data_IF_007879350436
#
_entry.id   IF_007879350436
#
_cell.length_a   1.000
_cell.length_b   1.000
_cell.length_c   1.000
_cell.angle_alpha   90.00
_cell.angle_beta   90.00
_cell.angle_gamma   90.00
#
_symmetry.space_group_name_H-M   'P 1'
#
loop_
_entity.id
_entity.type
_entity.pdbx_description
1 polymer ?
#
# COMPACT_ATOMS: atom_id res chain seq x y z
N UNK A 1 15.79 -6.36 -15.23
CA UNK A 1 14.99 -4.76 -15.47
C UNK A 1 15.17 -4.18 -13.74
N UNK A 2 14.88 -3.48 -13.75
CA UNK A 2 14.90 -2.62 -12.39
C UNK A 2 12.89 -2.55 -11.76
N UNK A 3 12.89 -3.58 -10.44
CA UNK A 3 11.28 -3.53 -9.81
C UNK A 3 11.65 -2.43 -8.92
N UNK A 4 10.20 -1.70 -9.33
CA UNK A 4 10.11 -1.33 -7.13
C UNK A 4 8.89 -1.77 -6.72
N UNK A 5 9.10 -1.87 -5.87
CA UNK A 5 8.17 -2.75 -4.61
C UNK A 5 8.12 -1.78 -3.66
N UNK A 6 6.55 -1.83 -2.93
CA UNK A 6 6.52 -0.78 -1.80
C UNK A 6 5.79 -2.20 -1.09
N UNK A 7 6.12 -2.13 0.32
CA UNK A 7 5.32 -3.00 1.55
C UNK A 7 5.64 -2.24 2.66
N UNK A 8 5.11 -3.01 3.29
CA UNK A 8 4.34 -2.72 5.05
C UNK A 8 3.20 -2.08 5.23
N UNK A 9 3.11 -1.41 5.89
CA UNK A 9 1.61 -0.47 6.27
C UNK A 9 2.28 1.01 6.47
N UNK A 10 1.87 2.15 6.16
CA UNK A 10 1.40 3.52 6.42
C UNK A 10 1.73 3.83 8.31
N UNK A 11 2.20 4.75 8.23
CA UNK A 11 2.13 5.82 9.94
C UNK A 11 1.34 6.62 9.83
N UNK A 12 0.29 7.33 9.84
CA UNK A 12 -0.45 8.55 10.05
C UNK A 12 0.03 9.21 11.51
N UNK A 13 0.46 10.00 11.35
CA UNK A 13 1.16 11.23 12.81
C UNK A 13 -0.17 11.37 13.78
N UNK A 14 -0.20 11.05 14.92
CA UNK A 14 -1.55 11.57 15.82
C UNK A 14 -1.03 13.24 16.56
N UNK A 15 0.75 12.78 17.25
CA UNK A 15 1.25 13.84 18.02
C UNK A 15 2.64 13.24 17.60
N UNK A 16 3.58 13.46 18.12
CA UNK A 16 5.10 13.43 18.82
C UNK A 16 5.40 12.09 19.00
N UNK A 17 4.35 11.18 19.77
CA UNK A 17 4.55 9.97 20.16
C UNK A 17 3.44 8.64 19.82
N UNK A 18 2.19 9.09 19.42
CA UNK A 18 1.06 8.24 18.89
C UNK A 18 1.03 8.67 17.15
N UNK A 19 0.28 7.34 16.65
CA UNK A 19 -0.23 6.92 15.16
C UNK A 19 -0.81 6.23 14.88
N UNK A 20 -1.68 6.41 13.88
CA UNK A 20 -2.72 5.73 13.22
C UNK A 20 -2.23 4.55 12.35
N UNK A 21 -1.70 3.38 12.56
CA UNK A 21 -1.04 2.95 11.65
C UNK A 21 -1.47 1.58 10.98
N UNK A 22 -1.55 1.24 9.53
CA UNK A 22 -1.42 0.14 8.89
C UNK A 22 -1.14 -1.19 9.45
N UNK A 23 -1.48 -2.22 9.49
CA UNK A 23 -0.61 -3.73 10.49
C UNK A 23 0.45 -4.24 9.04
N UNK A 24 0.05 -4.10 8.05
CA UNK A 24 0.73 -4.92 7.23
C UNK A 24 2.12 -5.41 7.48
N UNK A 25 2.39 -6.35 7.76
CA UNK A 25 3.91 -6.92 7.97
C UNK A 25 5.10 -7.02 6.87
N UNK A 26 4.84 -6.84 6.14
CA UNK A 26 5.80 -6.51 4.73
C UNK A 26 5.76 -8.01 3.85
N UNK A 27 5.46 -8.79 5.02
CA UNK A 27 5.78 -10.23 4.56
C UNK A 27 6.04 -10.49 3.09
N UNK A 28 4.78 -10.49 2.13
CA UNK A 28 4.72 -10.95 1.00
C UNK A 28 5.37 -9.93 0.02
N UNK A 29 6.02 -8.81 0.51
CA UNK A 29 6.66 -8.01 -0.46
C UNK A 29 8.11 -8.40 -0.29
N UNK A 30 8.19 -8.65 1.05
CA UNK A 30 9.42 -9.32 0.60
C UNK A 30 9.57 -10.20 0.30
N UNK A 31 9.00 -11.58 0.62
CA UNK A 31 9.16 -12.58 -0.91
C UNK A 31 9.30 -12.38 -1.85
N UNK A 32 8.74 -11.50 -2.34
CA UNK A 32 8.55 -10.93 -3.85
C UNK A 32 9.65 -10.56 -4.02
N UNK A 33 10.52 -9.50 -3.03
CA UNK A 33 11.50 -8.88 -3.64
C UNK A 33 12.58 -10.14 -3.28
N UNK A 34 12.95 -11.05 -2.89
CA UNK A 34 13.82 -11.89 -2.85
C UNK A 34 13.70 -13.00 -3.81
N UNK A 35 12.66 -13.24 -4.05
CA UNK A 35 12.26 -14.29 -5.40
C UNK A 35 13.35 -13.11 -6.70
N UNK A 36 12.85 -12.15 -6.80
CA UNK A 36 13.40 -11.27 -8.17
C UNK A 36 14.66 -10.94 -7.91
N UNK A 37 15.01 -10.53 -6.37
CA UNK A 37 16.54 -10.58 -6.73
C UNK A 37 17.63 -12.14 -7.06
N UNK A 38 16.91 -13.15 -6.64
CA UNK A 38 17.44 -14.40 -7.31
C UNK A 38 17.14 -14.96 -8.53
N UNK A 39 16.26 -13.87 -9.31
CA UNK A 39 16.05 -13.86 -10.99
C UNK A 39 16.84 -12.80 -11.55
N UNK A 40 17.72 -12.45 -11.13
CA UNK A 40 19.01 -11.12 -11.07
C UNK A 40 18.58 -10.08 -11.71
N UNK A 41 17.30 -9.32 -11.16
CA UNK A 41 16.64 -8.00 -11.03
C UNK A 41 17.31 -7.09 -10.29
N UNK A 42 16.79 -5.88 -10.51
CA UNK A 42 17.54 -5.03 -9.52
C UNK A 42 16.21 -4.76 -8.52
N UNK A 43 16.16 -4.39 -7.36
CA UNK A 43 14.77 -4.18 -6.71
C UNK A 43 14.99 -3.35 -6.04
N UNK A 44 14.43 -1.70 -5.87
CA UNK A 44 14.02 -1.21 -4.72
C UNK A 44 13.04 -1.10 -4.08
N UNK A 45 13.33 -1.46 -2.81
CA UNK A 45 11.88 -1.62 -1.64
C UNK A 45 11.77 -0.72 -0.89
N UNK A 46 10.31 -0.04 -1.50
CA UNK A 46 10.23 1.22 -0.63
C UNK A 46 9.64 0.56 0.72
N UNK A 47 9.55 0.66 1.80
CA UNK A 47 9.27 0.14 2.87
C UNK A 47 8.88 1.07 4.24
N UNK A 48 8.36 0.40 5.42
CA UNK A 48 8.11 1.07 6.76
C UNK A 48 9.29 0.61 7.51
N UNK A 49 9.27 0.74 8.55
CA UNK A 49 10.06 0.59 9.70
C UNK A 49 9.77 -0.52 10.48
N UNK A 50 8.31 -0.83 10.53
CA UNK A 50 8.13 -2.24 11.20
C UNK A 50 7.91 -3.19 10.20
N UNK A 51 7.85 -3.10 8.95
CA UNK A 51 7.78 -4.13 8.00
C UNK A 51 9.13 -5.41 8.13
N UNK A 52 8.97 -6.31 7.81
CA UNK A 52 10.11 -7.49 7.18
C UNK A 52 10.60 -7.16 6.07
N UNK A 53 11.61 -6.87 6.45
CA UNK A 53 12.56 -6.82 5.55
C UNK A 53 13.88 -7.89 4.55
N UNK A 54 14.39 -7.89 3.09
CA UNK A 54 15.28 -8.79 2.86
C UNK A 54 16.32 -8.76 3.44
N UNK A 55 17.35 -9.88 3.32
CA UNK A 55 18.74 -9.32 3.59
C UNK A 55 19.03 -8.05 3.03
N UNK A 56 20.35 -7.65 3.04
CA UNK A 56 21.31 -7.12 2.18
C UNK A 56 22.15 -7.64 0.91
N UNK A 57 21.74 -7.20 0.23
CA UNK A 57 22.19 -7.73 -1.29
C UNK A 57 22.55 -6.62 -2.38
N UNK A 58 23.27 -7.05 -3.23
CA UNK A 58 24.33 -5.93 -4.21
C UNK A 58 23.50 -5.16 -4.81
N UNK A 59 21.98 -5.62 -5.43
CA UNK A 59 20.85 -5.99 -6.12
C UNK A 59 20.16 -4.81 -5.52
N UNK A 60 19.63 -4.84 -4.40
CA UNK A 60 18.52 -4.01 -3.28
C UNK A 60 18.84 -3.07 -2.74
N UNK A 61 18.27 -2.15 -3.14
CA UNK A 61 18.32 -0.58 -2.25
C UNK A 61 17.01 -0.84 -1.37
N UNK A 62 16.84 -0.32 -0.15
CA UNK A 62 15.65 -0.19 0.75
C UNK A 62 15.76 1.30 0.94
N UNK A 63 14.43 1.72 1.18
CA UNK A 63 14.27 3.22 1.43
C UNK A 63 13.03 3.55 2.34
N UNK A 64 13.23 3.71 3.30
CA UNK A 64 12.05 3.87 4.79
C UNK A 64 11.17 5.13 4.35
N UNK A 65 9.43 4.85 4.82
CA UNK A 65 8.79 5.74 4.78
C UNK A 65 8.06 5.49 5.79
N UNK A 66 7.38 6.79 5.96
CA UNK A 66 6.64 6.85 7.30
C UNK A 66 4.80 6.82 7.18
N UNK A 67 4.81 7.84 6.28
CA UNK A 67 3.21 8.27 5.91
C UNK A 67 2.97 8.14 4.70
N UNK A 68 1.77 8.49 4.01
CA UNK A 68 1.44 8.45 2.39
C UNK A 68 2.22 9.56 1.54
N UNK A 69 2.13 10.49 2.47
CA UNK A 69 2.75 11.85 1.95
C UNK A 69 4.56 11.96 1.66
N UNK A 70 4.85 11.27 2.45
CA UNK A 70 6.76 10.39 2.10
C UNK A 70 6.56 8.96 1.26
N UNK A 71 5.38 8.54 0.94
CA UNK A 71 5.63 7.46 -0.05
C UNK A 71 5.12 8.12 -1.33
N UNK A 72 4.63 9.28 -1.09
CA UNK A 72 4.39 9.88 -2.90
C UNK A 72 5.52 10.22 -3.22
N UNK A 73 6.28 11.47 -1.91
CA UNK A 73 6.98 12.28 -2.48
C UNK A 73 8.47 11.05 -3.01
N UNK A 74 8.26 10.00 -2.22
CA UNK A 74 9.45 8.57 -2.64
C UNK A 74 9.24 8.01 -4.23
N UNK A 75 7.93 7.82 -4.34
CA UNK A 75 7.88 7.08 -6.00
C UNK A 75 7.84 7.83 -7.00
N UNK A 76 7.58 9.31 -6.53
CA UNK A 76 7.31 9.75 -7.91
C UNK A 76 8.72 9.76 -8.75
N UNK A 77 10.56 10.25 -8.36
CA UNK A 77 11.40 9.79 -9.11
C UNK A 77 11.57 8.42 -9.65
N UNK A 78 11.33 7.41 -8.58
CA UNK A 78 11.56 5.66 -8.95
C UNK A 78 10.83 5.89 -9.51
N UNK A 79 9.65 5.71 -9.81
CA UNK A 79 8.30 5.77 -11.03
C UNK A 79 8.82 6.04 -12.15
N UNK A 80 9.40 6.76 -12.40
CA UNK A 80 10.39 7.24 -13.84
C UNK A 80 11.25 6.83 -14.21
N UNK A 81 12.22 6.14 -13.05
CA UNK A 81 13.51 4.58 -13.21
C UNK A 81 13.15 3.59 -13.52
N UNK A 82 12.11 2.77 -13.42
CA UNK A 82 11.45 1.30 -13.21
C UNK A 82 11.20 1.30 -13.66
N UNK A 83 11.02 -0.08 -14.23
CA UNK A 83 10.32 -0.76 -15.53
C UNK A 83 8.82 -1.39 -14.94
N UNK A 84 8.56 -1.87 -13.42
CA UNK A 84 7.63 -2.06 -12.94
C UNK A 84 7.46 -1.65 -12.08
N UNK A 85 6.49 -1.51 -11.15
CA UNK A 85 5.72 -1.28 -10.08
C UNK A 85 5.20 -2.73 -9.27
N UNK A 86 5.60 -2.58 -8.01
CA UNK A 86 4.45 -3.77 -7.37
C UNK A 86 3.90 -2.95 -5.67
N UNK A 87 3.09 -2.87 -6.44
CA UNK A 87 2.45 -1.59 -5.00
C UNK A 87 1.51 -2.84 -4.27
N UNK A 88 2.34 -3.33 -3.22
CA UNK A 88 2.02 -3.96 -2.00
C UNK A 88 1.78 -3.94 -0.48
N UNK A 89 1.83 -2.08 -0.84
CA UNK A 89 2.24 -2.01 0.86
C UNK A 89 0.61 -0.95 1.05
N UNK A 90 0.04 -1.70 2.53
CA UNK A 90 -1.48 -1.18 3.11
C UNK A 90 -1.40 0.05 3.18
N UNK A 91 -1.24 1.04 2.04
CA UNK A 91 -1.33 3.03 2.40
C UNK A 91 -2.62 3.20 3.06
N UNK A 92 -2.38 4.16 3.96
CA UNK A 92 -3.72 4.64 4.57
C UNK A 92 -4.21 5.30 3.98
N UNK A 93 -6.06 5.02 4.07
CA UNK A 93 -6.91 6.10 3.38
C UNK A 93 -7.16 7.32 4.33
N UNK A 94 -6.62 7.34 5.43
CA UNK A 94 -7.03 8.49 6.12
C UNK A 94 -6.15 8.78 6.99
N UNK A 95 -5.63 10.36 7.34
CA UNK A 95 -4.60 11.04 7.91
C UNK A 95 -5.27 12.11 9.19
N UNK A 96 -4.62 12.04 10.06
CA UNK A 96 -5.46 12.89 11.05
C UNK A 96 -5.11 14.09 10.81
N UNK A 97 -6.09 15.21 11.08
CA UNK A 97 -6.32 16.69 11.54
C UNK A 97 -6.15 17.01 12.39
N UNK A 98 -7.00 16.82 13.79
CA UNK A 98 -7.44 17.45 14.67
C UNK A 98 -8.02 16.64 15.60
N UNK A 99 -7.88 16.79 16.80
CA UNK A 99 -7.97 16.03 17.67
C UNK A 99 -8.35 16.99 19.10
N UNK A 100 -9.65 16.53 19.76
CA UNK A 100 -10.97 17.51 20.21
C UNK A 100 -11.30 17.12 21.43
N UNK A 101 -11.55 17.62 22.76
CA UNK A 101 -12.78 16.93 23.51
C UNK A 101 -13.49 17.33 23.56
N UNK A 102 -14.34 15.79 23.91
CA UNK A 102 -15.89 15.88 23.56
C UNK A 102 -16.60 16.99 24.29
N UNK A 103 -16.13 17.88 25.68
CA UNK A 103 -16.86 19.32 25.39
C UNK A 103 -16.67 20.10 24.79
N UNK A 104 -15.30 20.38 23.62
CA UNK A 104 -14.95 21.07 22.56
C UNK A 104 -16.54 20.98 21.13
N UNK A 105 -16.20 19.32 21.30
CA UNK A 105 -17.16 18.82 20.31
C UNK A 105 -19.19 19.38 20.74
N UNK A 106 -19.14 19.00 22.47
CA UNK A 106 -20.64 19.39 22.59
C UNK A 106 -20.65 21.08 22.42
N UNK A 107 -19.49 21.99 22.56
CA UNK A 107 -19.74 23.30 22.51
C UNK A 107 -19.64 23.91 20.61
N UNK A 108 -19.48 22.92 20.11
CA UNK A 108 -19.59 23.39 18.58
C UNK A 108 -20.65 23.48 17.95
N UNK A 109 -21.05 24.57 17.44
CA UNK A 109 -22.51 24.59 16.69
C UNK A 109 -22.52 23.68 14.70
N UNK A 110 -21.02 23.79 14.42
CA UNK A 110 -21.00 23.41 13.14
C UNK A 110 -19.53 22.74 13.08
N UNK A 111 -19.67 21.17 13.09
CA UNK A 111 -18.21 20.49 13.75
C UNK A 111 -17.18 20.46 12.24
N UNK A 112 -17.96 20.69 10.79
CA UNK A 112 -17.15 20.82 10.14
C UNK A 112 -16.44 21.84 9.93
N UNK A 113 -16.93 22.91 11.29
CA UNK A 113 -14.80 23.98 11.14
C UNK A 113 -13.93 23.56 12.03
N UNK A 114 -14.19 21.89 12.76
CA UNK A 114 -13.06 21.60 13.37
C UNK A 114 -12.56 20.82 11.83
N UNK A 115 -12.54 20.72 11.30
CA UNK A 115 -11.59 19.99 10.17
C UNK A 115 -11.00 20.86 9.20
N UNK A 116 -11.23 21.92 9.84
CA UNK A 116 -9.85 23.17 9.34
C UNK A 116 -8.71 23.75 10.63
N UNK A 117 -8.89 23.11 11.46
CA UNK A 117 -8.15 23.57 12.35
C UNK A 117 -7.14 22.63 12.48
N UNK A 118 -5.65 22.93 13.59
CA UNK A 118 -4.77 21.86 13.74
C UNK A 118 -4.33 21.81 15.09
N UNK A 119 -3.72 20.67 15.37
CA UNK A 119 -3.20 20.17 16.32
C UNK A 119 -2.26 21.84 16.79
N UNK A 120 -2.21 22.55 17.99
CA UNK A 120 -0.73 22.97 18.31
C UNK A 120 0.27 23.05 19.09
N UNK A 121 -0.86 21.86 20.06
CA UNK A 121 0.27 20.61 21.33
C UNK A 121 1.11 19.70 20.46
N UNK A 122 2.80 19.79 20.82
CA UNK A 122 3.41 18.73 20.71
C UNK A 122 2.95 16.88 21.21
N UNK A 123 2.11 17.05 22.39
CA UNK A 123 1.32 15.78 23.06
C UNK A 123 0.06 16.41 23.37
N UNK A 124 -0.70 15.78 23.14
CA UNK A 124 -2.06 15.84 23.90
C UNK A 124 -2.12 15.56 24.97
N UNK A 125 -2.33 16.27 25.60
CA UNK A 125 -3.01 15.76 26.90
C UNK A 125 -3.88 15.11 27.26
N UNK A 126 -3.65 14.41 28.69
CA UNK A 126 -4.35 13.06 28.81
C UNK A 126 -5.74 13.55 30.35
N UNK A 127 -5.68 15.12 29.99
CA UNK A 127 -6.88 15.53 31.31
C UNK A 127 -8.03 15.15 30.79
N UNK A 128 -8.56 14.87 29.80
CA UNK A 128 -10.28 14.46 29.05
C UNK A 128 -10.30 13.00 29.30
N UNK A 129 -11.29 12.65 30.02
CA UNK A 129 -11.86 11.01 30.25
C UNK A 129 -11.77 10.21 28.22
N UNK A 130 -11.67 11.24 27.00
CA UNK A 130 -12.32 11.28 25.93
C UNK A 130 -12.36 12.26 25.12
N UNK A 131 -11.43 11.62 24.13
CA UNK A 131 -10.80 12.30 23.01
C UNK A 131 -11.59 11.91 21.73
N UNK A 132 -11.88 12.82 20.49
CA UNK A 132 -12.64 12.59 19.60
C UNK A 132 -11.45 13.18 18.27
N UNK A 133 -11.04 11.78 17.34
CA UNK A 133 -9.95 12.31 16.69
C UNK A 133 -10.82 12.43 14.90
N UNK A 134 -10.46 14.10 14.59
CA UNK A 134 -10.64 14.16 12.89
C UNK A 134 -9.85 13.66 12.20
N UNK A 135 -10.69 12.94 10.65
CA UNK A 135 -9.54 12.38 9.74
C UNK A 135 -9.60 12.98 8.37
N UNK A 136 -9.13 13.44 7.36
CA UNK A 136 -9.12 13.57 6.12
C UNK A 136 -8.70 12.13 5.71
N UNK A 137 -9.57 11.95 3.96
CA UNK A 137 -8.92 10.88 3.14
C UNK A 137 -7.33 11.94 2.47
N UNK A 138 -6.18 10.90 2.62
CA UNK A 138 -5.21 10.42 1.57
C UNK A 138 -5.39 10.59 0.38
N UNK A 139 -4.54 11.35 -0.36
CA UNK A 139 -3.97 11.10 -1.99
C UNK A 139 -4.26 9.51 -2.25
N UNK A 140 -5.11 9.17 -3.17
CA UNK A 140 -4.64 7.94 -3.70
C UNK A 140 -3.65 7.56 -4.68
N UNK A 141 -2.29 7.81 -3.67
CA UNK A 141 -0.64 7.04 -4.37
C UNK A 141 -1.15 6.25 -6.05
N UNK A 142 -1.31 5.63 -5.93
CA UNK A 142 -1.39 4.54 -6.85
C UNK A 142 -2.34 5.35 -8.66
N UNK A 143 -2.61 6.16 -8.21
CA UNK A 143 -3.76 6.85 -9.13
C UNK A 143 -2.38 7.83 -10.07
N UNK A 144 -1.66 8.26 -9.52
CA UNK A 144 -0.59 8.87 -9.64
C UNK A 144 0.54 8.31 -10.40
N UNK A 145 0.54 6.35 -10.28
CA UNK A 145 1.39 5.64 -10.83
C UNK A 145 1.49 5.91 -12.60
N UNK A 146 0.75 5.84 -13.21
CA UNK A 146 0.28 6.14 -14.73
C UNK A 146 0.77 7.43 -15.49
N UNK A 147 0.62 8.20 -14.54
CA UNK A 147 0.69 9.52 -14.80
C UNK A 147 2.30 10.05 -15.09
N UNK A 148 2.96 9.60 -13.95
CA UNK A 148 4.47 9.72 -14.29
C UNK A 148 5.50 8.94 -14.70
N UNK A 149 4.53 7.79 -14.98
CA UNK A 149 5.11 7.22 -16.32
C UNK A 149 3.96 5.74 -16.59
N UNK A 150 3.47 6.38 -18.31
CA UNK A 150 2.36 5.21 -18.37
C UNK A 150 2.85 4.16 -19.57
N UNK A 151 4.50 3.81 -19.56
CA UNK A 151 4.88 2.74 -19.79
C UNK A 151 5.26 2.34 -18.72
N UNK A 152 5.62 2.22 -17.23
CA UNK A 152 6.00 1.24 -16.02
C UNK A 152 4.68 0.44 -16.21
N UNK A 153 4.71 -1.04 -15.98
CA UNK A 153 3.54 -2.54 -15.64
C UNK A 153 3.52 -2.29 -13.91
N UNK A 154 2.45 -2.33 -14.12
CA UNK A 154 1.90 -1.83 -12.73
C UNK A 154 1.05 -2.89 -11.94
N UNK A 155 1.48 -3.63 -11.01
CA UNK A 155 0.66 -4.11 -10.03
C UNK A 155 -0.09 -3.81 -8.87
N UNK A 156 -0.89 -3.30 -8.74
CA UNK A 156 -1.92 -3.16 -7.52
C UNK A 156 -2.33 -4.26 -6.57
N UNK A 157 -2.50 -3.79 -5.76
CA UNK A 157 -3.40 -4.83 -4.56
C UNK A 157 -4.57 -4.24 -3.68
N UNK A 158 -5.54 -5.36 -3.67
CA UNK A 158 -6.93 -5.50 -3.06
C UNK A 158 -7.48 -6.43 -1.92
N UNK A 159 -7.11 -5.85 -0.88
CA UNK A 159 -7.48 -6.77 0.09
C UNK A 159 -9.22 -6.21 0.49
N UNK A 160 -9.93 -7.55 0.49
CA UNK A 160 -11.57 -7.45 0.89
C UNK A 160 -11.47 -8.42 2.20
N UNK A 161 -12.63 -8.13 2.91
CA UNK A 161 -13.05 -8.80 3.84
C UNK A 161 -14.61 -9.42 3.58
N UNK A 162 -14.98 -10.69 3.67
CA UNK A 162 -15.55 -11.95 3.86
C UNK A 162 -16.77 -11.38 2.24
N UNK A 163 -16.24 -11.12 1.40
CA UNK A 163 -16.86 -11.07 -0.10
C UNK A 163 -17.19 -12.37 -0.94
N UNK A 164 -17.99 -12.61 -2.33
CA UNK A 164 -17.61 -13.93 -2.83
C UNK A 164 -16.80 -13.03 -4.06
N UNK A 165 -16.00 -14.39 -4.47
CA UNK A 165 -15.42 -14.29 -5.45
C UNK A 165 -15.36 -13.01 -6.72
N UNK A 166 -16.57 -13.06 -7.07
CA UNK A 166 -17.04 -12.20 -8.07
C UNK A 166 -17.01 -10.52 -7.71
N UNK A 167 -17.32 -10.54 -6.31
CA UNK A 167 -17.57 -9.26 -5.93
C UNK A 167 -15.83 -8.83 -5.94
N UNK A 168 -15.08 -9.99 -5.53
CA UNK A 168 -13.78 -9.47 -5.05
C UNK A 168 -12.94 -9.15 -6.98
N UNK A 169 -13.05 -9.85 -7.79
CA UNK A 169 -12.62 -9.53 -9.01
C UNK A 169 -13.43 -8.31 -10.06
N UNK A 170 -14.48 -8.09 -9.19
CA UNK A 170 -15.81 -6.57 -9.86
C UNK A 170 -14.45 -5.21 -9.36
N UNK A 171 -13.92 -5.58 -8.29
CA UNK A 171 -13.94 -4.23 -7.40
C UNK A 171 -11.97 -4.40 -8.03
N UNK A 172 -11.51 -5.63 -8.18
CA UNK A 172 -9.92 -5.52 -8.87
C UNK A 172 -10.10 -5.09 -10.44
N UNK A 173 -11.02 -5.56 -11.57
CA UNK A 173 -11.00 -4.87 -12.48
C UNK A 173 -11.64 -3.31 -12.16
N UNK A 174 -12.28 -2.77 -11.40
CA UNK A 174 -12.99 -1.07 -11.39
C UNK A 174 -11.67 -0.81 -10.66
N UNK A 175 -10.71 -1.45 -9.87
CA UNK A 175 -9.57 -0.86 -9.65
C UNK A 175 -8.25 -0.68 -10.52
N UNK A 176 -8.55 -1.64 -11.75
CA UNK A 176 -7.47 -1.71 -12.32
C UNK A 176 -8.08 -0.69 -13.53
N UNK A 177 -9.27 -0.01 -14.32
CA UNK A 177 -9.69 1.02 -14.98
C UNK A 177 -9.24 2.21 -14.14
N UNK A 178 -9.72 2.50 -12.69
CA UNK A 178 -9.76 3.85 -12.12
C UNK A 178 -8.26 4.08 -11.95
N UNK A 179 -6.97 3.25 -11.78
CA UNK A 179 -5.98 3.75 -11.75
C UNK A 179 -4.73 3.23 -13.06
N UNK A 180 -5.68 3.15 -13.76
CA UNK A 180 -4.97 2.43 -15.33
C UNK A 180 -3.79 1.23 -14.49
N UNK A 181 -4.14 0.12 -13.84
CA UNK A 181 -3.28 -1.04 -13.27
C UNK A 181 -3.31 -1.64 -14.29
N UNK A 182 -2.30 -2.37 -14.93
CA UNK A 182 -2.35 -3.50 -15.86
C UNK A 182 -2.83 -4.92 -15.12
N UNK A 183 -2.68 -5.18 -13.82
CA UNK A 183 -3.02 -5.92 -12.77
C UNK A 183 -3.27 -5.87 -11.54
N UNK A 184 -4.43 -6.26 -11.01
CA UNK A 184 -4.27 -6.32 -9.37
C UNK A 184 -4.19 -7.59 -8.29
N UNK A 185 -3.40 -7.86 -7.87
CA UNK A 185 -3.69 -8.89 -6.69
C UNK A 185 -5.01 -8.60 -5.96
N UNK A 186 -5.85 -9.72 -6.10
CA UNK A 186 -7.24 -9.77 -5.16
C UNK A 186 -7.12 -10.45 -4.23
N UNK A 187 -7.35 -10.38 -3.08
CA UNK A 187 -7.27 -11.41 -1.90
C UNK A 187 -8.47 -11.16 -0.74
N UNK A 188 -8.81 -11.91 -0.23
CA UNK A 188 -9.87 -11.85 1.04
C UNK A 188 -9.31 -12.47 2.02
N UNK A 189 -9.69 -11.61 3.13
CA UNK A 189 -8.99 -11.43 4.29
C UNK A 189 -9.07 -13.08 5.23
N UNK A 190 -9.90 -13.83 4.98
CA UNK A 190 -10.60 -14.83 5.32
C UNK A 190 -10.00 -16.23 4.90
N UNK A 191 -9.34 -15.97 3.32
CA UNK A 191 -8.10 -16.49 2.55
C UNK A 191 -6.95 -16.93 3.27
N UNK A 192 -6.63 -16.08 3.99
CA UNK A 192 -4.99 -15.79 4.78
C UNK A 192 -4.78 -16.35 5.67
N UNK A 193 -4.06 -17.71 5.97
CA UNK A 193 -3.60 -17.71 7.03
C UNK A 193 -2.02 -17.91 7.01
N UNK A 194 -1.52 -18.93 8.17
CA UNK A 194 0.06 -18.73 8.36
C UNK A 194 0.58 -19.52 7.42
N UNK A 195 0.50 -20.63 6.80
CA UNK A 195 0.78 -21.56 5.36
C UNK A 195 -0.37 -21.45 4.11
N UNK A 196 -1.48 -20.93 4.27
CA UNK A 196 -1.96 -20.48 3.13
C UNK A 196 -2.37 -18.77 2.96
N UNK A 197 -2.43 -18.47 1.20
CA UNK A 197 -2.99 -16.91 1.19
C UNK A 197 -3.13 -17.17 -0.62
N UNK A 198 -4.49 -17.31 -0.56
CA UNK A 198 -5.15 -17.39 -1.65
C UNK A 198 -5.34 -16.15 -2.21
N UNK A 199 -4.76 -16.07 -3.61
CA UNK A 199 -4.80 -14.48 -4.42
C UNK A 199 -5.80 -15.18 -5.81
N UNK A 200 -6.38 -13.61 -6.21
CA UNK A 200 -6.15 -13.92 -7.49
C UNK A 200 -5.42 -12.95 -8.72
N UNK A 201 -4.52 -13.06 -9.01
CA UNK A 201 -4.22 -12.03 -9.98
C UNK A 201 -5.36 -12.05 -11.46
N UNK A 202 -5.46 -10.63 -11.32
CA UNK A 202 -6.59 -9.98 -12.34
C UNK A 202 -6.35 -9.30 -13.22
N UNK A 203 -6.34 -9.67 -14.28
CA UNK A 203 -6.28 -8.35 -15.49
C UNK A 203 -7.67 -7.85 -16.15
N UNK A 204 -7.78 -7.54 -17.65
CA UNK A 204 -9.10 -7.35 -17.79
C UNK A 204 -9.91 -8.35 -18.36
N UNK A 205 -9.10 -9.52 -18.88
CA UNK A 205 -9.95 -10.54 -19.58
C UNK A 205 -9.78 -11.77 -18.73
N UNK A 206 -8.66 -11.86 -17.46
CA UNK A 206 -8.45 -13.28 -17.33
C UNK A 206 -8.14 -12.97 -15.63
N UNK A 207 -8.46 -14.35 -14.76
CA UNK A 207 -7.95 -14.26 -13.18
C UNK A 207 -6.85 -15.56 -13.29
N UNK A 208 -5.86 -15.53 -12.44
CA UNK A 208 -5.40 -16.61 -12.57
C UNK A 208 -5.43 -16.61 -11.09
N UNK A 209 -4.68 -17.96 -10.23
CA UNK A 209 -5.05 -17.93 -8.55
C UNK A 209 -3.60 -18.73 -8.14
N UNK A 210 -3.50 -18.28 -6.96
CA UNK A 210 -2.15 -18.53 -6.58
C UNK A 210 -2.97 -18.94 -4.96
N UNK A 211 -2.25 -19.94 -4.15
CA UNK A 211 -1.97 -20.74 -2.99
C UNK A 211 -1.43 -20.10 -1.70
N UNK A 212 -0.33 -19.66 -1.83
CA UNK A 212 0.75 -19.27 -1.45
C UNK A 212 1.64 -17.88 -1.51
N UNK A 213 1.97 -17.53 -0.44
CA UNK A 213 2.94 -15.93 -1.18
C UNK A 213 4.23 -16.40 -1.71
N UNK A 214 5.09 -17.68 -1.92
CA UNK A 214 5.55 -17.77 -2.93
C UNK A 214 5.06 -18.54 -4.39
N UNK A 215 4.14 -18.94 -4.18
CA UNK A 215 3.01 -18.67 -5.60
C UNK A 215 2.86 -17.53 -5.77
N UNK A 216 2.26 -16.91 -5.03
CA UNK A 216 1.79 -15.26 -5.86
C UNK A 216 2.87 -14.35 -6.38
N UNK A 217 3.98 -14.73 -5.50
CA UNK A 217 5.41 -14.03 -6.06
C UNK A 217 5.96 -14.61 -7.21
N UNK A 218 6.25 -16.05 -7.50
CA UNK A 218 6.66 -16.33 -8.41
C UNK A 218 5.26 -16.42 -9.73
N UNK A 219 3.86 -16.30 -9.84
CA UNK A 219 2.96 -15.61 -10.57
C UNK A 219 3.39 -14.22 -11.39
N UNK A 220 3.70 -13.08 -10.12
CA UNK A 220 4.20 -11.91 -10.63
C UNK A 220 5.09 -11.81 -11.34
N UNK A 221 5.74 -12.68 -10.78
CA UNK A 221 7.26 -12.81 -12.04
C UNK A 221 7.02 -13.18 -12.97
N UNK A 222 6.93 -14.10 -12.99
CA UNK A 222 6.45 -14.87 -14.46
C UNK A 222 6.21 -14.06 -15.63
N UNK A 223 4.76 -13.31 -14.66
CA UNK A 223 3.93 -12.51 -15.74
C UNK A 223 4.47 -11.22 -16.28
N UNK A 224 5.19 -10.81 -15.07
CA UNK A 224 6.30 -10.01 -15.75
C UNK A 224 7.40 -10.15 -16.82
N UNK A 225 8.16 -11.40 -16.38
CA UNK A 225 9.27 -11.94 -17.79
C UNK A 225 8.41 -12.12 -19.06
N UNK A 226 7.04 -13.06 -19.48
CA UNK A 226 6.56 -13.13 -20.52
C UNK A 226 5.80 -11.96 -21.29
N UNK A 227 5.82 -10.61 -20.15
CA UNK A 227 5.65 -9.37 -21.21
C UNK A 227 6.89 -8.88 -21.70
N UNK A 228 8.12 -9.11 -21.36
CA UNK A 228 9.22 -8.83 -21.99
C UNK A 228 9.64 -9.67 -23.42
N UNK A 229 9.05 -10.75 -23.67
CA UNK A 229 9.16 -11.91 -24.75
C UNK A 229 8.48 -11.72 -25.59
N UNK A 230 7.10 -10.70 -25.83
CA UNK A 230 6.68 -10.32 -26.56
C UNK A 230 6.38 -8.72 -27.25
N UNK A 231 7.12 -7.84 -26.39
CA UNK A 231 7.23 -6.30 -26.91
C UNK A 231 9.11 -6.24 -27.16
#
# INVERSE_FOLDING_TARGET
>A
MKLLITSGGTSEAIDQVRAITNHASGNLGKIIAEQALKRGHEVTLVTTRQAVKPDSQKNLTIIEITNVDSLKETLEPLVKSHQALIHSMAVSDYTPIYMASLDEIRATEDISSLLKKQNTESKISSKDDCQVLFLKKTPKVISYVKKWNPAITLFGFKLLVNVPKEELFAVARQSIERNGADYILANDLKDIGENQHIAYLVDKTREIQAQTKDEIAQLILNTLEKGEQNG
#
